data_IF_912431884876
#
_entry.id   IF_912431884876
#
_cell.length_a   1.000
_cell.length_b   1.000
_cell.length_c   1.000
_cell.angle_alpha   90.00
_cell.angle_beta   90.00
_cell.angle_gamma   90.00
#
_symmetry.space_group_name_H-M   'P 1'
#
loop_
_entity.id
_entity.type
_entity.pdbx_description
1 polymer ?
#
# COMPACT_ATOMS: atom_id res chain seq x y z
N UNK A 1 -23.11 20.51 -39.70
CA UNK A 1 -21.80 20.03 -38.75
C UNK A 1 -20.78 19.75 -39.41
N UNK A 2 -19.32 20.32 -39.33
CA UNK A 2 -18.32 20.31 -39.68
C UNK A 2 -17.91 19.14 -39.02
N UNK A 3 -17.17 17.98 -40.16
CA UNK A 3 -16.21 17.06 -39.69
C UNK A 3 -14.66 17.65 -38.51
N UNK A 4 -14.40 17.57 -37.80
CA UNK A 4 -13.17 18.25 -37.19
C UNK A 4 -12.07 17.26 -37.57
N UNK A 5 -11.09 17.32 -38.61
CA UNK A 5 -9.79 16.65 -39.27
C UNK A 5 -8.99 16.25 -37.76
N UNK A 6 -8.36 15.22 -37.79
CA UNK A 6 -7.60 14.84 -36.77
C UNK A 6 -6.24 15.71 -36.70
N UNK A 7 -5.58 15.82 -35.71
CA UNK A 7 -4.36 16.68 -35.46
C UNK A 7 -3.38 15.44 -36.10
N UNK A 8 -2.05 16.44 -36.47
CA UNK A 8 -1.22 15.41 -37.03
C UNK A 8 -0.37 14.91 -35.57
N UNK A 9 -0.22 13.54 -36.26
CA UNK A 9 0.34 12.91 -34.68
C UNK A 9 2.33 12.81 -34.57
N UNK A 10 2.86 12.84 -33.33
CA UNK A 10 4.28 13.10 -33.65
C UNK A 10 4.69 12.00 -34.25
N UNK A 11 6.11 12.32 -34.45
CA UNK A 11 7.08 11.06 -35.14
C UNK A 11 7.42 9.91 -34.11
N UNK A 12 7.05 10.66 -32.73
CA UNK A 12 7.55 9.17 -31.69
C UNK A 12 6.16 8.51 -31.04
N UNK A 13 4.74 8.95 -31.73
CA UNK A 13 3.76 8.05 -31.63
C UNK A 13 4.09 6.79 -32.98
N UNK A 14 4.51 7.16 -33.60
CA UNK A 14 4.52 5.80 -35.20
C UNK A 14 5.59 4.76 -34.81
N UNK A 15 6.69 5.03 -33.38
CA UNK A 15 7.49 3.96 -33.11
C UNK A 15 7.15 2.60 -31.97
N UNK A 16 5.80 3.14 -31.65
CA UNK A 16 5.45 2.73 -30.37
C UNK A 16 4.09 1.53 -30.59
N UNK A 17 3.20 1.29 -31.76
CA UNK A 17 2.27 0.37 -31.34
C UNK A 17 3.17 -1.10 -31.65
N UNK A 18 2.80 -1.79 -30.10
CA UNK A 18 2.52 -2.98 -29.91
C UNK A 18 3.62 -3.41 -28.48
N UNK A 19 3.77 -2.42 -28.03
CA UNK A 19 5.11 -2.46 -27.36
C UNK A 19 4.04 -2.22 -25.78
N UNK A 20 3.54 -3.25 -25.10
CA UNK A 20 2.72 -3.28 -23.96
C UNK A 20 3.23 -2.66 -22.87
N UNK A 21 2.22 -1.96 -22.26
CA UNK A 21 2.76 -0.63 -21.26
C UNK A 21 3.23 -1.43 -20.56
N UNK A 22 3.10 -2.08 -19.84
CA UNK A 22 4.22 -2.76 -18.16
C UNK A 22 5.47 -3.06 -19.13
N UNK A 23 5.84 -3.12 -20.42
CA UNK A 23 7.18 -3.29 -20.68
C UNK A 23 7.63 -1.77 -20.61
N UNK A 24 7.43 -1.30 -21.11
CA UNK A 24 7.14 0.64 -21.28
C UNK A 24 7.57 1.32 -19.56
N UNK A 25 6.52 0.90 -18.86
CA UNK A 25 7.42 1.10 -17.49
C UNK A 25 8.19 0.60 -16.93
N UNK A 26 8.76 -1.36 -17.01
CA UNK A 26 9.52 -1.44 -16.79
C UNK A 26 11.36 -1.20 -17.20
N UNK A 27 10.87 -0.90 -18.36
CA UNK A 27 11.95 -0.27 -19.44
C UNK A 27 12.02 1.50 -18.46
N UNK A 28 11.96 2.09 -17.97
CA UNK A 28 11.87 3.53 -17.07
C UNK A 28 12.61 3.07 -15.94
N UNK A 29 11.49 2.26 -15.01
CA UNK A 29 12.25 1.70 -13.81
C UNK A 29 13.98 1.09 -14.42
N UNK A 30 13.96 0.27 -15.20
CA UNK A 30 15.72 -0.26 -15.31
C UNK A 30 16.51 1.04 -15.36
N UNK A 31 16.19 1.95 -16.67
CA UNK A 31 17.13 3.16 -17.07
C UNK A 31 17.22 3.86 -15.74
N UNK A 32 16.46 4.37 -15.23
CA UNK A 32 16.36 5.11 -13.53
C UNK A 32 17.01 3.98 -12.17
N UNK A 33 17.40 2.98 -12.68
CA UNK A 33 17.78 1.89 -11.74
C UNK A 33 17.17 1.69 -10.38
N UNK A 34 15.95 2.30 -10.90
CA UNK A 34 14.75 1.69 -9.50
C UNK A 34 14.47 0.24 -9.53
N UNK A 35 14.17 -0.51 -8.25
CA UNK A 35 13.82 -1.55 -7.38
C UNK A 35 12.10 -1.12 -7.52
N UNK A 36 11.82 -2.42 -8.14
CA UNK A 36 10.15 -2.69 -8.41
C UNK A 36 9.86 -4.00 -7.61
N UNK A 37 9.94 -4.11 -6.35
CA UNK A 37 9.55 -5.48 -6.18
C UNK A 37 8.11 -5.51 -5.47
N UNK A 38 7.21 -6.34 -5.54
CA UNK A 38 5.43 -6.26 -4.99
C UNK A 38 5.46 -4.98 -4.13
N UNK A 39 6.14 -4.85 -3.07
CA UNK A 39 6.01 -4.13 -2.07
C UNK A 39 6.48 -2.73 -1.80
N UNK A 40 7.39 -2.38 -3.45
CA UNK A 40 7.71 -0.85 -3.54
C UNK A 40 6.38 -0.34 -4.59
N UNK A 41 6.67 1.36 -4.55
CA UNK A 41 5.98 2.34 -5.12
C UNK A 41 6.52 2.59 -6.16
N UNK A 42 5.97 2.76 -7.32
CA UNK A 42 6.58 3.18 -8.53
C UNK A 42 5.80 4.05 -9.21
N UNK A 43 5.03 4.64 -8.67
CA UNK A 43 4.13 5.87 -8.94
C UNK A 43 5.21 7.11 -10.19
N UNK A 44 6.31 7.34 -9.77
CA UNK A 44 7.05 8.10 -10.31
C UNK A 44 7.37 7.50 -11.83
N UNK A 45 6.93 6.56 -12.36
CA UNK A 45 7.60 5.94 -13.38
C UNK A 45 5.91 5.61 -14.24
N UNK A 46 5.01 5.87 -13.74
CA UNK A 46 3.58 5.96 -14.70
C UNK A 46 3.59 7.13 -15.15
N UNK A 47 3.20 7.31 -16.48
CA UNK A 47 2.75 9.02 -16.83
C UNK A 47 0.78 8.59 -17.02
N UNK A 48 0.85 9.62 -17.16
CA UNK A 48 -1.03 9.76 -17.40
C UNK A 48 -1.32 8.88 -18.70
N UNK A 49 -2.17 8.35 -18.34
CA UNK A 49 -3.35 7.22 -19.12
C UNK A 49 -2.49 5.95 -18.93
N UNK A 50 -1.46 5.74 -18.62
CA UNK A 50 -0.71 4.08 -18.50
C UNK A 50 -1.38 3.40 -17.58
N UNK A 51 -1.76 3.84 -16.71
CA UNK A 51 -2.65 2.58 -15.86
C UNK A 51 -3.96 2.41 -15.94
N UNK A 52 -4.41 3.08 -17.09
CA UNK A 52 -6.06 2.73 -17.65
C UNK A 52 -5.23 1.49 -18.30
N UNK A 53 -3.86 2.21 -19.52
CA UNK A 53 -3.70 1.16 -19.97
C UNK A 53 -2.97 -0.77 -19.58
N UNK A 54 -2.63 -0.45 -18.72
CA UNK A 54 -1.85 -1.38 -17.89
C UNK A 54 -2.83 -2.32 -16.97
N UNK A 55 -4.19 -1.93 -17.20
CA UNK A 55 -5.66 -2.42 -16.68
C UNK A 55 -5.99 -3.14 -17.26
N UNK A 56 -6.16 -2.39 -18.54
CA UNK A 56 -6.47 -3.27 -20.18
C UNK A 56 -5.79 -4.55 -20.34
N UNK A 57 -4.29 -4.33 -20.46
CA UNK A 57 -3.30 -5.51 -20.22
C UNK A 57 -3.64 -6.37 -18.87
N UNK A 58 -3.56 -6.05 -17.89
CA UNK A 58 -4.08 -6.98 -16.84
C UNK A 58 -5.24 -7.94 -16.83
N UNK A 59 -6.53 -7.06 -17.66
CA UNK A 59 -8.02 -7.45 -17.89
C UNK A 59 -7.24 -8.88 -18.85
N UNK A 60 -6.53 -8.61 -19.95
CA UNK A 60 -6.26 -9.48 -20.84
C UNK A 60 -5.76 -10.83 -20.16
N UNK A 61 -4.85 -10.73 -19.70
CA UNK A 61 -3.85 -11.19 -19.03
C UNK A 61 -4.30 -12.43 -17.97
N UNK A 62 -5.92 -11.76 -17.19
CA UNK A 62 -6.60 -12.16 -16.36
C UNK A 62 -7.52 -13.51 -16.72
N UNK A 63 -8.38 -12.59 -17.84
CA UNK A 63 -8.88 -13.60 -18.99
C UNK A 63 -8.46 -14.86 -19.06
N UNK A 64 -7.11 -14.80 -19.63
CA UNK A 64 -5.91 -16.19 -19.84
C UNK A 64 -5.79 -16.94 -19.00
N UNK A 65 -5.65 -16.48 -17.41
CA UNK A 65 -5.85 -17.25 -16.65
C UNK A 65 -6.95 -18.27 -16.33
N UNK A 66 -8.12 -16.86 -16.56
CA UNK A 66 -10.07 -17.91 -16.47
C UNK A 66 -9.82 -19.07 -17.70
N UNK A 67 -9.00 -18.48 -18.83
CA UNK A 67 -9.36 -20.24 -19.67
C UNK A 67 -8.91 -21.14 -19.19
N UNK A 68 -7.28 -21.04 -18.66
CA UNK A 68 -6.06 -21.77 -18.18
C UNK A 68 -7.06 -22.60 -17.03
N UNK A 69 -7.58 -22.10 -16.27
CA UNK A 69 -8.78 -23.19 -15.35
C UNK A 69 -10.02 -23.63 -16.02
N UNK A 70 -10.36 -23.44 -17.58
CA UNK A 70 -11.10 -23.91 -18.30
C UNK A 70 -12.39 -23.58 -17.09
N UNK A 71 -12.62 -22.35 -17.11
CA UNK A 71 -13.81 -21.41 -16.72
C UNK A 71 -14.56 -20.54 -18.37
N UNK A 72 -15.79 -20.99 -18.21
CA UNK A 72 -16.45 -20.66 -19.40
C UNK A 72 -17.25 -19.68 -19.08
N UNK A 73 -16.08 -18.39 -19.08
CA UNK A 73 -16.73 -16.95 -19.37
C UNK A 73 -17.95 -16.61 -20.24
N UNK A 74 -17.50 -17.67 -21.62
CA UNK A 74 -18.38 -16.82 -22.67
C UNK A 74 -20.25 -17.08 -22.64
N UNK A 75 -20.42 -18.14 -21.28
CA UNK A 75 -21.90 -18.79 -21.22
C UNK A 75 -22.16 -18.52 -19.74
N UNK A 76 -21.59 -18.51 -19.14
CA UNK A 76 -21.48 -18.36 -17.46
C UNK A 76 -22.01 -16.53 -16.75
N UNK A 77 -22.72 -15.62 -16.85
CA UNK A 77 -22.87 -14.56 -16.65
C UNK A 77 -22.50 -13.86 -15.43
N UNK A 78 -21.92 -15.07 -14.32
CA UNK A 78 -21.51 -14.47 -13.42
C UNK A 78 -20.10 -14.35 -13.69
N UNK A 79 -19.48 -14.81 -14.15
CA UNK A 79 -17.96 -14.73 -14.49
C UNK A 79 -17.62 -13.99 -15.58
N UNK A 80 -18.42 -13.82 -16.54
CA UNK A 80 -17.91 -12.82 -18.37
C UNK A 80 -17.35 -11.71 -18.00
N UNK A 81 -17.42 -10.73 -16.41
CA UNK A 81 -16.35 -9.88 -16.46
C UNK A 81 -15.37 -9.97 -15.28
N UNK A 82 -15.18 -11.03 -15.04
CA UNK A 82 -14.30 -11.49 -13.65
C UNK A 82 -13.04 -10.77 -13.55
N UNK A 83 -12.28 -10.99 -15.17
CA UNK A 83 -10.81 -10.45 -15.41
C UNK A 83 -10.56 -9.35 -14.93
N UNK A 84 -11.74 -8.08 -15.62
CA UNK A 84 -11.84 -6.65 -15.45
C UNK A 84 -11.90 -6.03 -14.11
N UNK A 85 -12.78 -6.97 -13.43
CA UNK A 85 -12.98 -6.60 -11.74
C UNK A 85 -12.06 -7.14 -10.88
N UNK A 86 -11.34 -8.46 -11.10
CA UNK A 86 -10.07 -8.58 -10.72
C UNK A 86 -8.47 -7.30 -11.02
N UNK A 87 -8.26 -7.23 -12.62
CA UNK A 87 -7.86 -6.02 -12.71
C UNK A 87 -7.97 -4.90 -11.98
N UNK A 88 -9.22 -4.11 -11.79
CA UNK A 88 -9.51 -3.43 -11.35
C UNK A 88 -9.39 -3.16 -9.62
N UNK A 89 -9.73 -4.42 -9.19
CA UNK A 89 -9.39 -4.40 -8.03
C UNK A 89 -7.78 -4.33 -7.68
N UNK A 90 -7.19 -4.61 -8.60
CA UNK A 90 -5.62 -4.89 -8.02
C UNK A 90 -4.90 -3.49 -8.34
N UNK A 91 -4.91 -3.04 -8.99
CA UNK A 91 -4.92 -1.86 -9.65
C UNK A 91 -5.38 -0.39 -8.82
N UNK A 92 -6.66 -0.62 -8.63
CA UNK A 92 -7.45 0.91 -8.21
C UNK A 92 -7.66 0.29 -6.67
N UNK A 93 -7.55 -0.85 -6.13
CA UNK A 93 -7.90 -1.06 -4.99
C UNK A 93 -7.21 -1.42 -3.38
N UNK A 94 -6.72 -2.79 -4.16
CA UNK A 94 -5.97 -3.01 -2.48
C UNK A 94 -4.51 -3.03 -3.11
N UNK A 95 -3.89 -2.67 -4.39
CA UNK A 95 -2.20 -2.51 -4.69
C UNK A 95 -2.60 -0.59 -5.09
N UNK A 96 -3.53 -0.39 -4.68
CA UNK A 96 -3.33 1.09 -4.96
C UNK A 96 -1.99 2.42 -4.64
N UNK A 97 -1.75 1.78 -3.66
CA UNK A 97 -0.81 2.24 -2.75
C UNK A 97 1.06 2.37 -3.56
N UNK A 98 0.37 1.26 -4.45
CA UNK A 98 1.69 0.92 -5.34
C UNK A 98 2.24 1.77 -6.80
N UNK A 99 0.51 2.24 -7.10
CA UNK A 99 0.24 3.21 -8.62
C UNK A 99 0.38 4.48 -8.40
N UNK A 100 0.12 5.02 -6.87
CA UNK A 100 -0.17 6.49 -6.57
C UNK A 100 1.36 6.83 -5.26
N UNK A 101 1.07 7.87 -6.05
CA UNK A 101 2.15 8.84 -5.20
C UNK A 101 1.93 8.76 -3.30
N UNK A 102 2.64 8.95 -2.58
CA UNK A 102 2.00 9.38 -0.74
C UNK A 102 1.12 10.24 -0.79
N UNK A 103 0.33 10.16 0.53
CA UNK A 103 -0.84 11.05 0.25
C UNK A 103 -0.06 12.26 1.24
N UNK A 104 -0.60 13.71 0.80
CA UNK A 104 0.24 14.98 1.83
C UNK A 104 -0.19 14.79 3.38
N UNK A 105 0.71 15.24 3.71
CA UNK A 105 0.69 15.24 5.30
C UNK A 105 -0.28 17.01 5.34
N UNK A 106 -0.74 17.15 6.18
CA UNK A 106 -1.40 18.27 6.71
C UNK A 106 -1.25 18.33 8.18
N UNK A 107 -0.13 19.86 8.44
CA UNK A 107 0.42 19.91 9.48
C UNK A 107 -0.21 21.04 10.51
N UNK A 108 -0.38 21.03 11.80
CA UNK A 108 -1.02 22.03 12.66
C UNK A 108 0.84 22.37 13.41
N UNK A 109 0.62 23.96 13.73
CA UNK A 109 1.53 24.22 14.44
C UNK A 109 1.29 23.67 16.23
N UNK A 110 2.17 23.09 16.57
CA UNK A 110 2.46 22.81 18.22
C UNK A 110 2.04 23.99 19.06
N UNK A 111 1.35 24.87 18.72
CA UNK A 111 1.13 25.96 20.09
C UNK A 111 1.54 26.19 21.24
N UNK A 112 1.14 24.73 21.85
CA UNK A 112 1.28 24.46 23.25
C UNK A 112 2.31 23.66 23.57
N UNK A 113 3.20 23.40 22.67
CA UNK A 113 4.43 23.12 23.04
C UNK A 113 4.53 21.15 23.42
N UNK A 114 3.30 20.58 22.93
CA UNK A 114 3.23 19.56 23.27
C UNK A 114 4.16 18.11 23.02
N UNK A 115 4.62 17.69 23.88
CA UNK A 115 5.56 16.94 24.29
C UNK A 115 5.39 15.40 25.14
N UNK A 116 3.77 15.15 25.36
CA UNK A 116 3.23 14.31 25.73
C UNK A 116 2.89 12.85 24.43
N UNK A 117 3.15 11.73 25.07
CA UNK A 117 2.73 10.47 24.48
C UNK A 117 0.95 10.72 23.81
N UNK A 118 1.40 10.20 22.28
CA UNK A 118 0.09 10.05 21.81
C UNK A 118 -0.07 8.43 20.99
N UNK A 119 -1.26 8.02 21.48
CA UNK A 119 -1.55 7.19 20.76
C UNK A 119 -2.16 6.74 19.76
N UNK A 120 -2.17 7.07 18.09
CA UNK A 120 -3.12 6.51 17.41
C UNK A 120 -3.86 5.20 16.84
N UNK A 121 -4.51 4.84 17.08
CA UNK A 121 -5.19 3.16 17.21
C UNK A 121 -6.36 3.10 17.59
N UNK A 122 -6.73 1.54 17.56
CA UNK A 122 -6.62 1.06 16.26
C UNK A 122 -7.02 1.36 14.45
N UNK A 123 -6.24 1.15 13.88
CA UNK A 123 -6.07 1.45 12.63
C UNK A 123 -6.23 0.52 12.07
N UNK A 124 -7.40 -0.13 11.10
CA UNK A 124 -7.64 -1.24 10.32
C UNK A 124 -7.18 -1.02 9.05
N UNK A 125 -6.31 -2.05 8.75
CA UNK A 125 -5.69 -2.14 7.35
C UNK A 125 -5.78 -3.36 7.12
N UNK A 126 -6.09 -2.97 5.62
CA UNK A 126 -5.82 -4.68 4.35
C UNK A 126 -4.74 -4.43 3.79
N UNK A 127 -4.25 -5.60 3.30
CA UNK A 127 -3.01 -6.03 2.58
C UNK A 127 -3.45 -7.53 1.65
N UNK A 128 -2.27 -7.37 0.72
CA UNK A 128 -2.36 -8.79 0.41
C UNK A 128 -1.00 -9.49 0.68
N UNK A 129 -0.57 -11.07 1.26
CA UNK A 129 0.90 -11.02 1.50
C UNK A 129 1.31 -11.67 -0.11
N UNK A 130 2.71 -11.01 -0.09
CA UNK A 130 3.41 -10.70 -1.64
C UNK A 130 3.42 -12.15 -2.23
N UNK A 131 3.56 -13.14 -1.52
CA UNK A 131 3.64 -14.63 -2.05
C UNK A 131 2.48 -15.21 -2.78
N UNK A 132 1.69 -14.89 -2.04
CA UNK A 132 0.23 -15.44 -2.71
C UNK A 132 -0.93 -14.18 -3.29
N UNK A 133 -0.96 -13.42 -2.76
CA UNK A 133 -1.92 -12.34 -3.09
C UNK A 133 -3.08 -12.87 -2.33
N UNK A 134 -3.06 -13.22 -1.19
CA UNK A 134 -3.74 -13.87 -0.24
C UNK A 134 -4.20 -12.47 0.65
N UNK A 135 -5.60 -12.17 1.25
CA UNK A 135 -5.75 -10.80 2.59
C UNK A 135 -4.95 -11.03 3.43
N UNK A 136 -3.76 -10.12 3.98
CA UNK A 136 -3.49 -9.56 5.32
C UNK A 136 -4.29 -8.82 5.61
N UNK A 137 -5.20 -8.83 6.81
CA UNK A 137 -5.68 -8.38 7.54
C UNK A 137 -5.83 -7.58 9.22
N UNK A 138 -5.54 -6.81 9.76
CA UNK A 138 -5.05 -6.05 10.63
C UNK A 138 -5.01 -4.76 11.31
N UNK A 139 -4.84 -4.87 12.50
CA UNK A 139 -4.53 -3.26 13.34
C UNK A 139 -3.37 -3.08 13.68
N UNK A 140 -2.84 -1.50 13.62
CA UNK A 140 -2.16 -1.20 13.75
C UNK A 140 -2.23 0.33 15.02
N UNK A 141 -1.31 -0.05 16.07
CA UNK A 141 -1.37 1.23 16.46
C UNK A 141 0.16 1.91 16.49
N UNK A 142 0.54 3.15 16.64
CA UNK A 142 1.07 4.07 16.30
C UNK A 142 1.09 4.82 17.44
N UNK A 143 1.99 4.74 18.04
CA UNK A 143 2.54 5.95 19.53
C UNK A 143 3.74 6.77 18.70
N UNK A 144 3.22 7.95 19.37
CA UNK A 144 4.10 9.17 19.33
C UNK A 144 4.86 9.96 20.01
N UNK A 145 5.94 9.71 20.24
CA UNK A 145 6.46 11.20 20.85
C UNK A 145 7.21 12.45 20.27
N UNK A 146 5.87 13.59 20.45
CA UNK A 146 6.37 14.55 19.66
C UNK A 146 7.28 15.43 20.01
N UNK A 147 8.21 16.22 19.57
CA UNK A 147 9.23 17.14 19.72
C UNK A 147 7.87 18.56 20.15
N UNK A 148 8.68 18.95 21.02
CA UNK A 148 8.32 20.51 21.22
C UNK A 148 8.39 21.59 20.27
N UNK A 149 8.94 21.34 19.06
CA UNK A 149 10.08 22.41 18.31
C UNK A 149 9.18 21.97 16.95
N UNK A 150 8.07 20.62 16.75
CA UNK A 150 7.74 20.12 15.70
C UNK A 150 6.31 20.25 15.26
N UNK A 151 5.95 20.68 14.10
CA UNK A 151 4.14 20.46 13.58
C UNK A 151 3.55 19.17 14.56
N UNK A 152 2.46 19.47 14.71
CA UNK A 152 1.53 17.82 15.31
C UNK A 152 0.81 17.66 13.74
N UNK A 153 0.72 16.60 13.71
CA UNK A 153 -0.11 16.13 12.34
C UNK A 153 -1.31 15.62 12.59
N UNK A 154 -2.08 15.59 11.69
CA UNK A 154 -3.95 15.25 11.58
C UNK A 154 -3.46 13.99 11.80
N UNK A 155 -4.49 13.43 12.85
CA UNK A 155 -5.33 11.72 12.99
C UNK A 155 -5.04 11.31 11.79
N UNK A 156 -5.72 11.73 10.90
CA UNK A 156 -6.91 10.82 9.61
C UNK A 156 -5.32 10.93 8.73
N UNK A 157 -4.41 11.51 8.74
CA UNK A 157 -3.13 11.43 8.03
C UNK A 157 -2.42 9.98 8.39
N UNK A 158 -2.16 9.46 9.95
CA UNK A 158 -1.83 8.23 10.09
C UNK A 158 -2.54 7.01 9.10
N UNK A 159 -3.84 6.96 9.40
CA UNK A 159 -4.63 5.77 8.61
C UNK A 159 -4.11 6.11 7.35
N UNK A 160 -3.82 7.45 6.52
CA UNK A 160 -3.80 7.83 5.20
C UNK A 160 -2.27 6.78 4.75
N UNK A 161 -1.25 7.23 5.84
CA UNK A 161 0.00 6.73 5.49
C UNK A 161 -0.08 4.69 5.60
N UNK A 162 -0.56 4.48 6.55
CA UNK A 162 -0.86 3.11 6.98
C UNK A 162 -1.85 2.88 5.62
N UNK A 163 -2.87 3.53 5.38
CA UNK A 163 -3.51 2.48 3.64
C UNK A 163 -2.75 2.58 2.93
N UNK A 164 -1.76 4.11 2.76
CA UNK A 164 -0.89 3.72 1.32
C UNK A 164 0.13 2.85 1.45
N UNK A 165 0.62 2.37 2.48
CA UNK A 165 1.34 1.74 2.55
C UNK A 165 0.95 0.12 2.34
N UNK A 166 -0.16 -0.28 3.13
CA UNK A 166 -0.94 -1.29 3.10
C UNK A 166 -1.28 -1.39 1.57
N UNK A 167 -1.93 -0.82 1.07
CA UNK A 167 -2.52 -1.12 -0.35
C UNK A 167 -1.32 -1.34 -1.63
N UNK A 168 -0.59 -2.43 -1.19
CA UNK A 168 0.64 -3.08 -1.57
C UNK A 168 0.80 -4.33 -1.44
N UNK A 169 1.37 -5.77 -2.54
CA UNK A 169 1.56 -6.39 -2.04
C UNK A 169 2.66 -6.17 -1.18
N UNK A 170 2.51 -7.05 0.05
CA UNK A 170 3.66 -6.94 1.63
C UNK A 170 4.14 -8.13 2.07
N UNK A 171 5.15 -8.02 2.73
CA UNK A 171 5.07 -8.84 3.78
C UNK A 171 5.23 -8.07 5.33
N UNK A 172 4.43 -8.30 6.06
CA UNK A 172 3.90 -7.81 7.13
C UNK A 172 5.44 -7.21 7.91
N UNK A 173 6.60 -8.24 8.27
CA UNK A 173 7.60 -7.04 8.81
C UNK A 173 8.20 -6.32 7.79
N UNK A 174 8.11 -6.07 6.26
CA UNK A 174 8.93 -4.87 5.75
C UNK A 174 7.87 -3.74 5.76
N UNK A 175 6.41 -3.89 5.86
CA UNK A 175 5.31 -3.21 5.80
C UNK A 175 5.57 -2.14 6.77
N UNK A 176 5.39 -2.64 8.22
CA UNK A 176 5.58 -2.08 9.27
C UNK A 176 6.98 -1.04 9.52
N UNK A 177 7.85 -1.50 8.93
CA UNK A 177 9.22 -1.03 8.65
C UNK A 177 9.03 0.35 7.98
N UNK A 178 8.36 0.11 6.59
CA UNK A 178 8.27 1.04 5.68
C UNK A 178 7.50 2.20 5.96
N UNK A 179 6.01 1.60 6.96
CA UNK A 179 5.63 2.69 7.63
C UNK A 179 6.04 3.58 8.81
N UNK A 180 7.47 2.88 9.75
CA UNK A 180 8.20 3.50 10.64
C UNK A 180 8.91 4.89 9.78
N UNK A 181 9.59 4.37 9.00
CA UNK A 181 10.21 5.03 8.25
C UNK A 181 9.64 6.52 7.58
N UNK A 182 8.66 6.37 6.58
CA UNK A 182 7.60 7.04 6.31
C UNK A 182 7.11 7.97 7.42
N UNK A 183 7.02 7.22 8.20
CA UNK A 183 6.65 8.64 9.36
C UNK A 183 7.38 9.09 9.99
N UNK A 184 8.37 8.71 10.47
CA UNK A 184 9.96 9.34 10.90
C UNK A 184 10.79 10.26 9.80
N UNK A 185 10.51 9.91 8.54
CA UNK A 185 10.68 11.41 7.70
C UNK A 185 10.26 12.28 7.12
N UNK A 186 8.96 11.76 7.49
CA UNK A 186 7.77 13.50 7.41
C UNK A 186 7.10 13.94 9.14
N UNK A 187 7.41 13.69 9.99
CA UNK A 187 7.06 14.12 11.10
C UNK A 187 8.16 13.80 12.05
N UNK A 188 9.71 13.86 12.17
CA UNK A 188 10.76 13.93 12.80
C UNK A 188 10.23 13.92 14.04
N UNK A 189 9.86 12.83 14.85
CA UNK A 189 9.03 13.34 16.23
C UNK A 189 10.42 12.33 17.37
N UNK A 190 10.51 12.78 18.70
CA UNK A 190 11.57 12.07 19.44
C UNK A 190 11.57 10.82 19.92
N UNK A 191 10.42 10.26 19.40
CA UNK A 191 9.98 8.82 19.64
C UNK A 191 9.03 8.54 18.36
N UNK A 192 8.86 7.51 17.93
CA UNK A 192 8.29 6.38 16.91
C UNK A 192 7.94 4.73 17.52
N UNK A 193 6.84 4.42 17.94
CA UNK A 193 6.35 3.50 18.17
C UNK A 193 5.37 2.32 17.56
N UNK A 194 5.41 1.55 16.65
CA UNK A 194 4.37 0.92 15.75
C UNK A 194 4.14 -0.74 16.06
N UNK A 195 3.01 -1.11 16.55
CA UNK A 195 2.55 -2.33 17.14
C UNK A 195 1.70 -2.71 15.70
N UNK A 196 1.59 -3.86 15.04
CA UNK A 196 1.06 -4.34 14.28
C UNK A 196 0.31 -5.84 14.49
N UNK A 197 -0.79 -6.58 14.45
CA UNK A 197 -1.33 -7.43 14.60
C UNK A 197 -2.17 -7.59 13.54
N UNK A 198 -1.64 -8.77 13.04
CA UNK A 198 -2.88 -9.44 11.16
C UNK A 198 -2.78 -10.99 11.78
N UNK A 199 -3.76 -11.21 10.67
CA UNK A 199 -4.35 -12.51 10.00
C UNK A 199 -3.70 -12.60 8.84
N UNK A 200 -3.11 -14.30 8.14
CA UNK A 200 -2.84 -14.17 7.01
C UNK A 200 -3.65 -15.10 6.28
N UNK A 201 -4.40 -14.43 5.26
CA UNK A 201 -4.92 -15.68 4.64
C UNK A 201 -4.57 -16.77 4.03
N UNK A 202 -3.25 -16.39 3.32
CA UNK A 202 -2.14 -17.55 3.05
C UNK A 202 -2.09 -18.73 3.60
N UNK A 203 -2.56 -18.96 5.20
CA UNK A 203 -2.56 -19.50 6.05
C UNK A 203 -3.94 -19.91 6.26
N UNK A 204 -4.77 -18.59 6.65
CA UNK A 204 -5.96 -19.71 7.31
C UNK A 204 -6.65 -20.22 6.11
N UNK A 205 -6.97 -19.70 5.22
CA UNK A 205 -7.71 -20.53 4.00
C UNK A 205 -7.07 -21.40 3.23
N UNK A 206 -5.93 -21.45 3.28
CA UNK A 206 -5.45 -23.06 2.54
C UNK A 206 -3.80 -23.27 3.43
N UNK A 207 -3.17 -24.66 2.45
CA UNK A 207 -2.35 -25.08 2.92
C UNK A 207 -2.64 -25.31 4.58
N UNK A 208 -1.81 -24.92 5.68
CA UNK A 208 -2.15 -25.02 7.00
C UNK A 208 -3.36 -25.03 7.38
N UNK A 209 -4.21 -24.10 6.78
CA UNK A 209 -5.57 -23.55 7.46
C UNK A 209 -5.79 -23.14 9.00
N UNK A 210 -4.86 -22.55 9.67
CA UNK A 210 -4.89 -21.98 10.92
C UNK A 210 -5.43 -20.78 11.32
N UNK A 211 -6.94 -20.86 12.00
CA UNK A 211 -7.50 -19.75 11.56
C UNK A 211 -7.06 -18.91 12.90
N UNK A 212 -6.87 -19.54 14.02
CA UNK A 212 -6.60 -18.65 14.83
C UNK A 212 -5.68 -18.31 15.32
N UNK A 213 -4.28 -18.26 14.52
CA UNK A 213 -2.78 -17.81 14.20
C UNK A 213 -3.12 -16.54 14.15
N UNK A 214 -2.36 -15.57 14.18
CA UNK A 214 -1.63 -14.24 14.14
C UNK A 214 -0.33 -13.98 14.37
N UNK A 215 0.28 -13.08 13.66
CA UNK A 215 1.38 -12.60 13.26
C UNK A 215 1.39 -10.83 14.27
N UNK A 216 1.61 -11.08 15.05
CA UNK A 216 2.03 -9.54 15.70
C UNK A 216 3.99 -8.86 16.08
N UNK A 217 3.88 -7.98 15.18
CA UNK A 217 5.69 -7.14 15.36
C UNK A 217 5.17 -6.04 15.53
N UNK A 218 6.58 -5.25 15.83
CA UNK A 218 6.93 -3.98 16.56
C UNK A 218 7.88 -3.62 15.50
N UNK A 219 8.02 -1.94 15.83
CA UNK A 219 9.19 -0.94 15.58
C UNK A 219 8.99 0.18 16.23
N UNK A 220 10.48 0.38 16.88
CA UNK A 220 10.83 1.05 17.87
C UNK A 220 11.95 2.15 17.71
N UNK A 221 11.59 3.63 17.54
CA UNK A 221 12.47 4.33 17.17
C UNK A 221 12.47 5.41 18.31
N UNK A 222 13.82 5.91 18.20
CA UNK A 222 13.83 7.47 19.20
C UNK A 222 13.71 6.77 20.56
N UNK A 223 13.15 7.66 21.47
CA UNK A 223 12.77 7.56 22.86
C UNK A 223 12.33 6.60 23.02
N UNK A 224 11.36 5.48 22.37
CA UNK A 224 10.66 4.40 22.70
C UNK A 224 11.97 3.27 22.29
N UNK A 225 12.81 3.23 21.49
CA UNK A 225 14.26 2.40 21.89
C UNK A 225 14.86 2.43 22.88
N UNK A 226 14.79 3.52 23.76
CA UNK A 226 15.91 3.53 24.44
C UNK A 226 15.28 3.98 26.02
N UNK A 227 14.13 4.14 26.18
CA UNK A 227 13.90 4.48 27.29
C UNK A 227 12.16 2.96 27.51
N UNK A 228 12.42 2.13 28.37
CA UNK A 228 11.98 0.96 28.45
C UNK A 228 10.52 1.24 29.01
N UNK A 229 10.85 2.39 29.99
CA UNK A 229 9.34 3.36 30.89
C UNK A 229 8.25 3.15 29.74
N UNK A 230 8.90 4.20 29.06
CA UNK A 230 7.55 4.82 27.70
C UNK A 230 7.28 3.69 27.03
N UNK A 231 8.14 2.78 26.40
CA UNK A 231 7.57 1.76 25.78
C UNK A 231 6.81 0.58 26.48
N UNK A 232 7.16 0.74 27.95
CA UNK A 232 5.66 -0.22 28.89
C UNK A 232 4.85 0.07 28.80
N UNK A 233 4.36 1.53 29.27
CA UNK A 233 3.50 2.43 29.15
C UNK A 233 2.91 2.38 27.48
N UNK A 234 3.48 2.72 26.83
CA UNK A 234 2.45 2.49 25.36
C UNK A 234 2.10 1.05 25.38
N UNK A 235 3.12 -0.12 25.41
CA UNK A 235 2.32 -1.57 25.01
C UNK A 235 1.05 -1.55 26.33
N UNK A 236 1.13 -0.80 27.34
CA UNK A 236 -0.04 -1.12 28.18
C UNK A 236 -1.35 -0.63 27.81
N UNK A 237 -1.11 0.60 27.13
CA UNK A 237 -2.06 1.44 26.59
C UNK A 237 -2.98 0.62 25.61
N UNK A 238 -2.20 -0.09 24.30
CA UNK A 238 -2.91 -0.91 23.85
C UNK A 238 -3.81 -2.07 24.29
N UNK A 239 -4.86 -1.99 24.07
CA UNK A 239 -6.07 -2.73 24.70
C UNK A 239 -5.85 -4.32 24.25
N UNK A 240 -5.35 -5.05 25.40
CA UNK A 240 -5.07 -5.83 24.89
C UNK A 240 -6.52 -7.00 24.82
N UNK A 241 -7.03 -7.76 23.58
CA UNK A 241 -8.16 -8.40 24.16
C UNK A 241 -8.65 -9.71 25.21
N UNK A 242 -9.41 -8.87 25.54
CA UNK A 242 -10.34 -10.03 26.39
C UNK A 242 -11.16 -11.31 25.25
#
# INVERSE_FOLDING_TARGET
MLKKSPSPMSPTDLADEGTPVSVKIRERLLAARKRFYANDNIADYIEPGELEQLLDEVELKMQHVLDSLIIDTDNDHNTDNTARRVAKMYLNEVFKGRYVHAPTITEFPNAEHLNELMIVGPITVRSACSHHFCPVIGKIWIGVMPNEHTNVIGLSKYARLAEWIMGRPQIQEEAVVQLADLIQLKTQPDGLAIVMEASHYCMAWRGVKDMDSKMINSVMRGVFLKDPNLRREFLSLIPQRS
#
